data_IF_544074771708
#
_entry.id   IF_544074771708
#
_cell.length_a   1.000
_cell.length_b   1.000
_cell.length_c   1.000
_cell.angle_alpha   90.00
_cell.angle_beta   90.00
_cell.angle_gamma   90.00
#
_symmetry.space_group_name_H-M   'P 1'
#
loop_
_entity.id
_entity.type
_entity.pdbx_description
1 polymer ?
#
# COMPACT_ATOMS: atom_id res chain seq x y z
N UNK A 1 6.09 -5.50 -1.28
CA UNK A 1 4.73 -6.81 -0.76
C UNK A 1 5.84 -7.21 0.22
N UNK A 2 5.47 -7.58 1.42
CA UNK A 2 5.51 -8.85 2.63
C UNK A 2 5.94 -9.51 2.24
N UNK A 3 5.33 -10.38 1.66
CA UNK A 3 5.28 -11.58 1.32
C UNK A 3 6.15 -12.19 0.58
N UNK A 4 6.21 -11.21 -0.70
CA UNK A 4 7.00 -11.38 -1.41
C UNK A 4 8.35 -11.57 -0.91
N UNK A 5 8.83 -10.91 0.16
CA UNK A 5 10.17 -11.18 0.78
C UNK A 5 10.52 -12.24 1.60
N UNK A 6 9.37 -12.70 2.22
CA UNK A 6 8.89 -13.68 3.06
C UNK A 6 9.49 -14.87 2.48
N UNK A 7 8.59 -15.33 1.16
CA UNK A 7 8.84 -16.17 0.27
C UNK A 7 10.67 -16.38 -0.33
N UNK A 8 11.10 -15.07 -0.82
CA UNK A 8 12.42 -14.69 -1.21
C UNK A 8 13.40 -15.69 0.55
N UNK A 9 13.21 -15.08 1.50
CA UNK A 9 14.14 -15.58 2.95
C UNK A 9 13.84 -17.13 3.01
N UNK A 10 12.41 -18.11 3.22
CA UNK A 10 12.20 -18.60 3.40
C UNK A 10 12.39 -20.01 2.07
N UNK A 11 12.71 -19.77 1.23
CA UNK A 11 12.04 -20.62 -0.10
C UNK A 11 13.25 -20.60 -1.16
N UNK A 12 13.49 -19.68 -1.04
CA UNK A 12 14.71 -19.07 -2.36
C UNK A 12 13.96 -18.15 -2.96
N UNK A 13 15.01 -17.58 -4.26
CA UNK A 13 14.35 -16.69 -5.38
C UNK A 13 13.22 -17.67 -6.53
N UNK A 14 13.68 -18.96 -6.44
CA UNK A 14 12.82 -19.90 -7.30
C UNK A 14 11.22 -20.10 -6.63
N UNK A 15 10.63 -19.40 -5.53
CA UNK A 15 9.66 -19.99 -5.29
C UNK A 15 8.83 -18.62 -5.01
N UNK A 16 9.03 -17.42 -5.31
CA UNK A 16 8.24 -16.28 -5.50
C UNK A 16 7.36 -15.85 -6.69
N UNK A 17 6.87 -16.90 -7.25
CA UNK A 17 5.42 -16.79 -8.20
C UNK A 17 4.30 -16.30 -7.55
N UNK A 18 3.77 -15.06 -7.85
CA UNK A 18 2.55 -14.46 -7.72
C UNK A 18 2.38 -13.86 -6.90
N UNK A 19 3.37 -13.71 -5.57
CA UNK A 19 3.77 -13.15 -4.37
C UNK A 19 4.14 -11.51 -5.04
N UNK A 20 4.41 -10.91 -6.54
CA UNK A 20 3.98 -9.48 -7.03
C UNK A 20 2.75 -8.83 -6.87
N UNK A 21 2.57 -7.52 -6.31
CA UNK A 21 1.74 -6.90 -6.59
C UNK A 21 2.18 -5.54 -7.76
N UNK A 22 1.18 -5.31 -8.57
CA UNK A 22 1.23 -4.12 -9.37
C UNK A 22 1.38 -2.72 -9.11
N UNK A 23 2.46 -1.61 -9.55
CA UNK A 23 1.73 -0.53 -8.84
C UNK A 23 0.58 0.37 -9.54
N UNK A 24 -0.38 -0.52 -8.84
CA UNK A 24 -1.98 -0.39 -9.10
C UNK A 24 -2.46 0.95 -8.26
N UNK A 25 -3.49 2.15 -9.06
CA UNK A 25 -3.18 2.80 -8.60
C UNK A 25 -5.16 3.05 -8.32
N UNK A 26 -5.04 2.70 -7.10
CA UNK A 26 -6.39 2.14 -5.80
C UNK A 26 -7.09 3.80 -5.88
N UNK A 27 -6.24 4.32 -5.76
CA UNK A 27 -7.15 6.31 -5.86
C UNK A 27 -7.98 6.12 -6.91
N UNK A 28 -7.18 5.84 -7.91
CA UNK A 28 -8.02 6.23 -8.97
C UNK A 28 -9.49 5.22 -9.19
N UNK A 29 -8.93 3.91 -8.51
CA UNK A 29 -10.38 3.07 -8.54
C UNK A 29 -11.59 3.64 -8.03
N UNK A 30 -11.16 4.07 -6.35
CA UNK A 30 -12.06 5.03 -5.78
C UNK A 30 -12.56 6.19 -6.68
N UNK A 31 -11.33 6.75 -7.24
CA UNK A 31 -12.47 8.14 -8.17
C UNK A 31 -13.09 7.86 -9.40
N UNK A 32 -12.71 6.72 -9.98
CA UNK A 32 -14.28 6.04 -10.71
C UNK A 32 -15.43 5.66 -10.44
N UNK A 33 -15.43 5.10 -8.86
CA UNK A 33 -16.44 4.63 -7.96
C UNK A 33 -17.49 6.00 -7.48
N UNK A 34 -16.84 7.17 -7.69
CA UNK A 34 -17.41 8.47 -7.00
C UNK A 34 -17.30 8.85 -5.57
N UNK A 35 -15.86 7.81 -5.16
CA UNK A 35 -15.04 8.45 -3.74
C UNK A 35 -14.10 9.81 -4.31
N UNK A 36 -13.21 10.00 -2.79
CA UNK A 36 -12.41 10.59 -2.82
C UNK A 36 -10.87 9.89 -2.95
N UNK A 37 -10.01 10.33 -4.05
CA UNK A 37 -8.75 9.34 -4.39
C UNK A 37 -7.67 10.19 -4.11
N UNK A 38 -6.47 9.60 -3.29
CA UNK A 38 -5.08 10.70 -2.76
C UNK A 38 -4.20 9.36 -3.31
N UNK A 39 -3.27 10.24 -3.93
CA UNK A 39 -2.05 9.08 -4.05
C UNK A 39 -0.78 9.66 -3.39
N UNK A 40 0.25 8.97 -2.31
CA UNK A 40 1.00 9.77 -1.98
C UNK A 40 1.66 8.90 -1.84
N UNK A 41 3.37 9.61 -2.28
CA UNK A 41 4.49 8.78 -2.39
C UNK A 41 5.53 9.00 -1.70
N UNK A 42 5.13 10.57 -1.22
CA UNK A 42 6.45 10.74 -0.28
C UNK A 42 5.36 11.26 1.47
N UNK A 43 6.51 10.69 2.30
CA UNK A 43 5.72 10.34 3.63
C UNK A 43 5.51 12.08 4.32
N UNK A 44 5.96 13.24 4.05
CA UNK A 44 5.43 14.41 4.32
C UNK A 44 4.11 15.01 3.51
N UNK A 45 3.34 14.25 2.55
CA UNK A 45 2.39 14.48 1.92
C UNK A 45 1.16 13.99 2.94
N UNK A 46 1.47 12.64 3.44
CA UNK A 46 0.44 12.33 4.53
C UNK A 46 -0.76 12.81 4.96
N UNK A 47 0.10 13.93 5.73
CA UNK A 47 -1.25 14.47 6.91
C UNK A 47 -2.22 15.36 5.80
N UNK A 48 -1.32 16.54 5.03
CA UNK A 48 -2.05 16.90 3.87
C UNK A 48 -2.84 16.16 3.10
N UNK A 49 -2.64 14.77 2.99
CA UNK A 49 -3.65 14.17 2.10
C UNK A 49 -4.81 13.52 3.34
N UNK A 50 -4.35 13.03 4.41
CA UNK A 50 -5.62 12.65 5.09
C UNK A 50 -6.51 13.84 5.62
N UNK A 51 -6.33 15.42 5.80
CA UNK A 51 -6.64 16.46 6.00
C UNK A 51 -7.90 16.38 4.78
N UNK A 52 -7.51 16.35 3.23
CA UNK A 52 -7.97 16.59 2.33
C UNK A 52 -9.40 15.67 2.13
N UNK A 53 -9.13 14.08 2.41
CA UNK A 53 -9.65 13.56 2.52
C UNK A 53 -11.25 13.01 3.49
N UNK A 54 -10.57 13.66 4.55
CA UNK A 54 -11.08 14.07 5.59
C UNK A 54 -12.30 15.09 5.28
N UNK A 55 -11.86 16.07 5.17
CA UNK A 55 -12.25 17.25 4.57
C UNK A 55 -13.57 16.97 3.40
N UNK A 56 -13.42 15.86 2.69
CA UNK A 56 -14.37 15.78 1.19
C UNK A 56 -15.81 15.03 1.68
N UNK A 57 -16.04 14.56 2.78
CA UNK A 57 -17.08 14.21 3.14
C UNK A 57 -18.06 12.68 1.84
N UNK A 58 -16.76 12.55 1.36
CA UNK A 58 -16.63 11.17 0.48
C UNK A 58 -16.20 9.70 1.04
N UNK A 59 -16.76 8.72 0.49
CA UNK A 59 -15.72 6.99 1.21
C UNK A 59 -14.49 8.01 0.54
N UNK A 60 -13.22 7.40 1.36
CA UNK A 60 -12.05 7.70 0.39
C UNK A 60 -11.10 6.93 0.54
N UNK A 61 -10.29 6.83 -1.13
CA UNK A 61 -8.81 5.54 -0.16
C UNK A 61 -7.51 6.84 -0.35
N UNK A 62 -6.86 6.78 0.17
CA UNK A 62 -5.52 7.50 0.08
C UNK A 62 -4.11 5.88 0.18
N UNK A 63 -4.11 6.02 -1.18
CA UNK A 63 -2.95 4.88 -1.77
C UNK A 63 -1.88 5.47 -1.26
N UNK A 64 -0.73 4.84 -0.22
CA UNK A 64 0.38 5.41 0.29
C UNK A 64 1.59 4.41 -0.81
N UNK A 65 2.64 5.03 -1.03
CA UNK A 65 3.38 4.03 -1.57
C UNK A 65 4.47 3.85 -0.18
N UNK A 66 4.33 2.42 0.16
CA UNK A 66 5.37 2.42 0.94
C UNK A 66 6.63 1.40 0.48
N UNK A 67 7.88 1.44 1.10
CA UNK A 67 8.68 0.43 1.04
C UNK A 67 8.25 -1.21 1.40
N UNK A 68 8.54 -1.77 0.18
CA UNK A 68 8.07 -3.57 0.61
C UNK A 68 9.20 -4.42 1.46
N UNK A 69 9.36 -3.49 2.97
CA UNK A 69 9.93 -4.27 3.76
C UNK A 69 9.14 -5.93 4.19
N UNK A 70 10.30 -6.69 4.66
CA UNK A 70 9.45 -7.84 5.20
C UNK A 70 8.42 -7.35 6.67
N UNK A 71 7.62 -8.26 6.44
CA UNK A 71 6.76 -7.87 7.63
C UNK A 71 7.24 -8.30 8.90
N UNK A 72 7.62 -7.10 10.01
CA UNK A 72 8.03 -7.59 11.31
C UNK A 72 7.53 -8.65 11.93
N UNK A 73 8.91 -9.24 12.35
CA UNK A 73 8.80 -10.86 12.96
C UNK A 73 8.05 -10.21 14.26
N UNK A 74 7.02 -10.76 14.90
CA UNK A 74 6.56 -10.40 16.30
C UNK A 74 7.46 -11.54 16.84
N UNK A 75 8.65 -11.49 17.89
CA UNK A 75 9.46 -12.76 18.86
C UNK A 75 8.09 -13.81 18.97
N UNK A 76 9.12 -15.11 18.45
CA UNK A 76 8.70 -16.14 18.92
C UNK A 76 7.95 -16.45 20.36
N UNK A 77 7.05 -17.22 20.30
CA UNK A 77 6.57 -17.32 21.70
C UNK A 77 7.69 -18.41 22.75
#
# INVERSE_FOLDING_TARGET
NAEYQIQLRDYGPGRTYACELSAARYDEAVAGLGGHGEHVSRAGALEAALARAAASGLPACVNVEIEGLAAPAAPAH
#
